data_IF_114063533389
#
_entry.id   IF_114063533389
#
_cell.length_a   1.000
_cell.length_b   1.000
_cell.length_c   1.000
_cell.angle_alpha   90.00
_cell.angle_beta   90.00
_cell.angle_gamma   90.00
#
_symmetry.space_group_name_H-M   'P 1'
#
loop_
_entity.id
_entity.type
_entity.pdbx_description
1 polymer ?
#
# COMPACT_ATOMS: atom_id res chain seq x y z
N UNK A 1 -6.91 10.63 -1.96
CA UNK A 1 -5.34 10.80 -0.91
C UNK A 1 -4.52 11.41 -1.82
N UNK A 2 -3.73 12.39 -1.27
CA UNK A 2 -2.38 13.43 -1.81
C UNK A 2 -1.89 12.30 -1.43
N UNK A 3 -0.52 12.82 -1.99
CA UNK A 3 1.13 12.48 -1.72
C UNK A 3 1.41 12.46 -0.23
N UNK A 4 1.12 13.50 0.02
CA UNK A 4 1.66 14.08 1.56
C UNK A 4 0.69 12.66 2.28
N UNK A 5 -0.40 12.85 2.23
CA UNK A 5 -1.38 11.85 3.27
C UNK A 5 -0.89 10.59 3.33
N UNK A 6 -1.00 10.25 1.79
CA UNK A 6 0.10 8.54 1.63
C UNK A 6 1.23 8.63 2.46
N UNK A 7 2.30 9.85 2.22
CA UNK A 7 3.10 9.40 3.02
C UNK A 7 3.51 9.47 4.45
N UNK A 8 2.84 10.32 4.99
CA UNK A 8 2.41 10.06 6.64
C UNK A 8 1.57 8.66 6.80
N UNK A 9 0.94 8.08 6.40
CA UNK A 9 0.20 7.13 6.76
C UNK A 9 1.36 6.16 6.70
N UNK A 10 1.89 5.88 5.24
CA UNK A 10 2.77 4.54 5.28
C UNK A 10 3.92 4.93 6.06
N UNK A 11 4.76 5.78 6.44
CA UNK A 11 5.65 6.08 7.85
C UNK A 11 5.00 5.85 9.01
N UNK A 12 3.49 5.81 9.45
CA UNK A 12 3.19 5.35 10.71
C UNK A 12 3.20 4.12 10.07
N UNK A 13 3.06 2.99 9.20
CA UNK A 13 3.21 1.52 9.16
C UNK A 13 4.49 0.84 8.95
N UNK A 14 5.40 1.43 9.19
CA UNK A 14 6.42 0.81 9.38
C UNK A 14 7.40 0.61 7.67
N UNK A 15 7.11 1.74 7.55
CA UNK A 15 7.60 1.80 5.69
C UNK A 15 8.73 2.88 5.88
N UNK A 16 9.73 2.88 4.87
CA UNK A 16 11.10 3.28 4.60
C UNK A 16 10.81 3.87 3.29
N UNK A 17 10.82 5.17 2.68
CA UNK A 17 10.83 5.81 1.81
C UNK A 17 12.36 5.76 0.87
N UNK A 18 12.06 5.31 -0.60
CA UNK A 18 13.31 5.35 -1.10
C UNK A 18 13.27 5.78 -2.61
N UNK A 19 13.10 6.73 -2.85
CA UNK A 19 13.30 7.53 -4.20
C UNK A 19 11.56 7.82 -4.07
N UNK A 20 10.41 7.41 -4.98
CA UNK A 20 9.47 7.27 -5.04
C UNK A 20 8.85 6.15 -4.31
N UNK A 21 9.59 5.07 -4.17
CA UNK A 21 8.59 4.02 -4.01
C UNK A 21 8.95 4.05 -2.18
N UNK A 22 8.25 3.08 -1.44
CA UNK A 22 8.10 2.73 -0.16
C UNK A 22 8.42 1.42 -0.22
N UNK A 23 9.24 1.19 0.98
CA UNK A 23 9.54 -0.12 1.15
C UNK A 23 9.13 -0.68 2.80
N UNK A 24 8.68 -1.89 2.61
CA UNK A 24 8.08 -2.41 4.23
C UNK A 24 9.64 -2.62 4.77
N UNK A 25 9.66 -1.89 6.44
CA UNK A 25 10.83 -2.53 6.69
C UNK A 25 11.17 -3.91 7.21
N UNK A 26 10.19 -4.92 7.66
CA UNK A 26 10.25 -5.97 7.96
C UNK A 26 9.87 -7.16 6.82
N UNK A 27 9.23 -6.69 5.69
CA UNK A 27 8.71 -7.51 4.47
C UNK A 27 9.45 -6.31 3.51
N UNK A 28 10.91 -6.62 3.23
CA UNK A 28 10.79 -6.16 1.90
C UNK A 28 10.73 -6.58 0.68
N UNK A 29 9.84 -7.78 0.01
CA UNK A 29 9.69 -7.83 -1.17
C UNK A 29 8.22 -7.07 -1.51
N UNK A 30 7.39 -6.27 -0.26
CA UNK A 30 6.34 -5.36 -0.01
C UNK A 30 6.63 -3.97 -0.23
N UNK A 31 5.98 -3.67 -1.47
CA UNK A 31 6.53 -2.50 -1.65
C UNK A 31 4.95 -1.14 -1.80
N UNK A 32 4.90 -0.27 -1.97
CA UNK A 32 3.89 0.82 -2.36
C UNK A 32 4.86 1.56 -3.16
N UNK A 33 4.51 1.58 -4.12
CA UNK A 33 5.15 2.43 -5.07
C UNK A 33 3.33 3.63 -5.98
N UNK A 34 4.03 4.44 -6.27
CA UNK A 34 3.44 5.51 -7.37
C UNK A 34 4.07 5.68 -8.49
N UNK A 35 3.41 5.55 -9.44
CA UNK A 35 4.06 5.83 -10.71
C UNK A 35 3.47 6.87 -11.53
N UNK A 36 3.92 7.32 -12.51
CA UNK A 36 2.97 8.54 -13.25
C UNK A 36 2.24 10.01 -12.03
N UNK A 37 2.96 9.83 -10.63
CA UNK A 37 2.97 10.72 -9.77
C UNK A 37 1.24 10.29 -9.38
N UNK A 38 0.25 9.31 -9.70
CA UNK A 38 -0.84 9.54 -10.02
C UNK A 38 -1.94 7.79 -9.68
N UNK A 39 -0.82 6.60 -10.21
CA UNK A 39 -1.22 5.48 -9.55
C UNK A 39 -0.79 4.85 -8.66
N UNK A 40 -1.43 4.72 -7.59
CA UNK A 40 -0.65 3.62 -6.32
C UNK A 40 -0.93 2.21 -6.94
N UNK A 41 0.54 1.64 -6.15
CA UNK A 41 0.72 0.20 -6.69
C UNK A 41 1.31 -0.42 -5.40
N UNK A 42 0.49 -1.31 -4.84
CA UNK A 42 1.04 -2.16 -3.51
C UNK A 42 0.88 -3.32 -3.37
N UNK A 43 1.92 -4.12 -2.99
CA UNK A 43 2.10 -5.40 -2.69
C UNK A 43 3.34 -6.22 -3.31
N UNK A 44 3.48 -7.48 -3.59
CA UNK A 44 4.61 -7.84 -4.20
C UNK A 44 5.00 -8.05 -5.43
N UNK A 45 6.52 -8.45 -6.03
CA UNK A 45 6.17 -8.33 -7.75
C UNK A 45 5.05 -9.54 -8.37
N UNK A 46 4.71 -10.69 -7.67
CA UNK A 46 3.85 -11.16 -8.36
C UNK A 46 2.32 -10.58 -8.09
N UNK A 47 2.05 -10.00 -6.85
CA UNK A 47 0.76 -10.67 -6.22
C UNK A 47 0.55 -8.88 -5.32
N UNK A 48 0.09 -7.78 -6.61
CA UNK A 48 -0.17 -6.34 -6.03
C UNK A 48 -1.34 -5.78 -6.39
N UNK A 49 -1.60 -4.90 -5.77
CA UNK A 49 -3.07 -4.15 -6.75
C UNK A 49 -2.95 -2.81 -6.72
N UNK A 50 -3.12 -2.12 -7.92
CA UNK A 50 -2.95 -0.78 -8.25
C UNK A 50 -4.60 0.14 -9.00
N UNK A 51 -4.34 1.32 -8.40
CA UNK A 51 -5.94 1.92 -8.20
C UNK A 51 -5.35 3.65 -8.58
N UNK A 52 -6.12 4.53 -8.89
CA UNK A 52 -5.87 5.79 -8.73
C UNK A 52 -5.66 6.35 -7.60
N UNK A 53 -4.60 6.74 -7.24
CA UNK A 53 -4.49 7.73 -5.78
C UNK A 53 -5.44 8.44 -5.35
N UNK A 54 -6.12 9.15 -6.11
CA UNK A 54 -7.29 9.76 -6.00
C UNK A 54 -8.68 9.58 -5.53
N UNK A 55 -9.07 8.12 -6.11
CA UNK A 55 -9.97 7.77 -5.05
C UNK A 55 -9.99 7.17 -4.04
N UNK A 56 -9.02 7.39 -3.39
CA UNK A 56 -8.13 6.37 -2.32
C UNK A 56 -8.55 7.59 -1.03
N UNK A 57 -9.58 6.78 0.10
CA UNK A 57 -9.48 7.53 0.95
C UNK A 57 -8.77 7.10 2.13
N UNK A 58 -8.80 6.14 2.37
CA UNK A 58 -8.08 5.28 3.42
C UNK A 58 -7.21 4.02 2.73
N UNK A 59 -5.75 4.02 3.55
CA UNK A 59 -5.06 2.80 3.04
C UNK A 59 -4.63 1.94 4.56
N UNK A 60 -4.73 0.65 4.53
CA UNK A 60 -4.29 0.25 5.94
C UNK A 60 -3.56 -1.38 5.36
N UNK A 61 -2.31 -1.47 5.58
CA UNK A 61 -1.32 -2.37 5.55
C UNK A 61 -1.45 -3.02 6.67
N UNK A 62 -1.48 -4.46 7.23
CA UNK A 62 -1.39 -4.95 8.37
C UNK A 62 -0.39 -6.76 8.31
N UNK A 63 0.34 -6.81 8.86
CA UNK A 63 1.22 -8.38 8.85
C UNK A 63 -0.69 -9.19 9.16
N UNK A 64 -0.12 -10.20 8.47
CA UNK A 64 -1.30 -11.19 8.55
C UNK A 64 -0.05 -12.90 9.34
N UNK A 65 -0.91 -13.56 9.54
CA UNK A 65 0.06 -14.73 9.93
C UNK A 65 0.66 -15.23 8.79
N UNK A 66 0.11 -15.47 7.50
CA UNK A 66 0.62 -15.95 6.01
C UNK A 66 1.32 -14.94 5.03
N UNK A 67 1.39 -13.70 5.91
CA UNK A 67 1.45 -12.74 4.69
C UNK A 67 1.68 -10.97 5.51
N UNK A 68 0.47 -10.14 4.25
CA UNK A 68 0.41 -8.86 4.43
C UNK A 68 -0.66 -8.38 3.80
N UNK A 69 -2.12 -8.15 4.47
CA UNK A 69 -2.70 -7.16 4.22
C UNK A 69 -2.85 -5.65 3.84
N UNK A 70 -3.62 -5.92 2.68
CA UNK A 70 -4.13 -4.51 2.16
C UNK A 70 -5.71 -4.03 2.41
N UNK A 71 -5.86 -3.12 3.07
CA UNK A 71 -7.25 -2.89 2.63
C UNK A 71 -7.25 -1.01 2.19
N UNK A 72 -8.13 -0.94 1.04
CA UNK A 72 -8.42 0.42 0.85
C UNK A 72 -9.89 1.06 0.69
N UNK A 73 -9.96 2.06 0.96
CA UNK A 73 -11.22 2.52 1.15
C UNK A 73 -11.77 3.34 0.34
N UNK A 74 -12.92 3.64 -0.69
CA UNK A 74 -13.01 4.86 -1.25
C UNK A 74 -13.20 5.85 -0.37
N UNK A 75 -13.30 6.99 -0.79
CA UNK A 75 -14.43 8.39 -0.35
C UNK A 75 -15.98 8.10 -0.13
N UNK A 76 -16.44 7.26 -0.42
CA UNK A 76 -18.22 7.25 0.27
C UNK A 76 -17.67 5.88 1.21
N UNK A 77 -16.62 5.73 2.28
CA UNK A 77 -16.30 4.86 3.40
C UNK A 77 -16.33 3.36 2.64
N UNK A 78 -17.13 3.32 1.49
CA UNK A 78 -16.66 1.97 1.33
C UNK A 78 -15.76 1.32 1.26
N UNK A 79 -15.51 -0.08 1.21
CA UNK A 79 -14.21 -0.76 0.94
C UNK A 79 -14.10 -1.09 -0.72
N UNK A 80 -13.00 -0.25 -1.09
CA UNK A 80 -13.05 -0.77 -2.50
C UNK A 80 -12.12 -1.64 -2.88
N UNK A 81 -10.84 -2.56 -1.72
CA UNK A 81 -10.26 -3.34 -2.33
C UNK A 81 -9.69 -3.93 -0.94
N UNK A 82 -9.50 -5.26 -0.98
CA UNK A 82 -8.88 -6.31 0.11
C UNK A 82 -8.34 -7.04 -0.98
N UNK A 83 -6.54 -6.91 -0.53
CA UNK A 83 -5.43 -8.28 -1.06
C UNK A 83 -5.04 -8.97 0.50
N UNK A 84 -4.52 -10.07 0.52
CA UNK A 84 -3.71 -10.90 1.55
C UNK A 84 -2.73 -11.21 0.43
N UNK A 85 -1.69 -10.93 0.80
CA UNK A 85 -0.72 -11.26 -0.11
C UNK A 85 0.46 -11.94 0.81
N UNK A 86 0.60 -12.95 0.20
CA UNK A 86 1.43 -14.01 0.80
C UNK A 86 3.01 -13.85 0.56
N UNK A 87 3.68 -13.94 1.45
CA UNK A 87 5.22 -14.04 1.92
C UNK A 87 5.49 -15.48 2.16
N UNK A 88 6.29 -15.92 1.39
CA UNK A 88 6.70 -17.01 2.03
C UNK A 88 8.70 -16.53 2.34
N UNK A 89 8.39 -16.39 3.68
CA UNK A 89 9.33 -15.87 4.44
C UNK A 89 10.47 -16.77 5.08
#
# INVERSE_FOLDING_TARGET
MTRQELDRKLRGMDFTQNGDDYICTYQKDFTVRIFDGEILEAGTFDNFIEMPLKVIDDIRISPEDYGMKIRISSFSGEMVSVLTVRVDG
#
